data_IF_307566262200
#
_entry.id   IF_307566262200
#
_cell.length_a   1.000
_cell.length_b   1.000
_cell.length_c   1.000
_cell.angle_alpha   90.00
_cell.angle_beta   90.00
_cell.angle_gamma   90.00
#
_symmetry.space_group_name_H-M   'P 1'
#
loop_
_entity.id
_entity.type
_entity.pdbx_description
1 polymer ?
#
# COMPACT_ATOMS: atom_id res chain seq x y z
N UNK A 1 -20.57 5.68 8.48
CA UNK A 1 -20.71 3.91 8.48
C UNK A 1 -20.04 2.98 9.33
N UNK A 2 -19.13 3.49 10.01
CA UNK A 2 -18.24 3.24 11.21
C UNK A 2 -19.25 3.67 12.75
N UNK A 3 -19.10 4.86 12.44
CA UNK A 3 -19.65 5.65 13.42
C UNK A 3 -21.02 4.86 14.13
N UNK A 4 -22.66 4.58 13.20
CA UNK A 4 -23.55 4.11 13.26
C UNK A 4 -22.84 2.25 13.49
N UNK A 5 -22.09 1.66 13.12
CA UNK A 5 -21.62 0.32 13.43
C UNK A 5 -21.23 0.51 15.02
N UNK A 6 -20.74 1.27 15.15
CA UNK A 6 -19.94 1.52 17.16
C UNK A 6 -21.41 2.09 17.67
N UNK A 7 -21.72 2.53 17.27
CA UNK A 7 -23.36 3.08 18.16
C UNK A 7 -24.16 1.98 18.58
N UNK A 8 -24.37 1.08 17.26
CA UNK A 8 -25.05 -0.56 18.00
C UNK A 8 -23.88 -1.70 18.93
N UNK A 9 -22.90 -1.05 19.13
CA UNK A 9 -22.00 -1.72 19.90
C UNK A 9 -21.41 -2.85 19.15
N UNK A 10 -20.77 -2.52 18.33
CA UNK A 10 -20.20 -3.66 17.44
C UNK A 10 -18.68 -3.24 17.77
N UNK A 11 -17.99 -4.16 17.98
CA UNK A 11 -16.29 -3.68 18.22
C UNK A 11 -15.93 -3.58 16.66
N UNK A 12 -14.70 -2.19 16.96
CA UNK A 12 -13.96 -1.78 15.69
C UNK A 12 -12.96 -3.04 15.14
N UNK A 13 -12.81 -3.94 15.65
CA UNK A 13 -12.07 -5.25 15.30
C UNK A 13 -12.67 -5.90 14.62
N UNK A 14 -14.16 -6.25 15.13
CA UNK A 14 -14.88 -7.01 14.24
C UNK A 14 -15.75 -6.29 12.98
N UNK A 15 -14.70 -5.22 11.89
CA UNK A 15 -15.00 -4.49 11.16
C UNK A 15 -13.96 -4.63 10.36
N UNK A 16 -14.18 -4.76 9.25
CA UNK A 16 -13.18 -5.07 7.85
C UNK A 16 -13.30 -3.75 7.01
N UNK A 17 -12.86 -3.94 5.82
CA UNK A 17 -12.75 -2.74 5.14
C UNK A 17 -14.16 -1.93 4.54
N UNK A 18 -14.42 -0.45 4.75
CA UNK A 18 -15.59 0.22 4.17
C UNK A 18 -14.95 1.09 2.90
N UNK A 19 -15.33 0.85 1.74
CA UNK A 19 -16.38 1.49 0.77
C UNK A 19 -16.88 2.17 0.66
N UNK A 20 -16.54 3.56 -0.21
CA UNK A 20 -17.45 4.65 0.02
C UNK A 20 -18.34 4.17 -1.72
N UNK A 21 -17.87 3.82 -2.36
CA UNK A 21 -18.59 3.27 -3.89
C UNK A 21 -18.04 2.07 -4.54
N UNK A 22 -18.99 1.17 -4.71
CA UNK A 22 -20.49 1.36 -4.11
C UNK A 22 -20.28 1.27 -1.97
N UNK A 23 -21.09 2.28 -1.72
CA UNK A 23 -21.10 2.16 0.15
C UNK A 23 -21.27 0.27 0.13
N UNK A 24 -20.07 0.24 0.86
CA UNK A 24 -20.36 -1.29 1.42
C UNK A 24 -19.45 -1.43 2.65
N UNK A 25 -19.41 -2.39 3.33
CA UNK A 25 -18.28 -2.95 4.61
C UNK A 25 -17.97 -4.27 4.80
N UNK A 26 -17.11 -4.50 5.25
CA UNK A 26 -17.03 -6.49 5.50
C UNK A 26 -17.03 -6.28 6.84
N UNK A 27 -17.89 -7.21 7.68
CA UNK A 27 -17.30 -7.36 9.22
C UNK A 27 -17.46 -9.07 9.40
N UNK A 28 -17.20 -9.43 10.54
CA UNK A 28 -17.15 -10.86 11.07
C UNK A 28 -18.64 -11.73 10.70
N UNK A 29 -18.11 -12.44 10.36
CA UNK A 29 -20.01 -13.70 9.49
C UNK A 29 -20.58 -13.56 10.83
N UNK A 30 -20.19 -13.45 12.10
CA UNK A 30 -21.22 -13.60 13.88
C UNK A 30 -21.50 -12.52 13.95
N UNK A 31 -21.33 -11.28 13.32
CA UNK A 31 -22.36 -9.73 13.82
C UNK A 31 -22.71 -9.63 12.26
N UNK A 32 -23.22 -10.58 11.44
CA UNK A 32 -23.58 -10.21 9.95
C UNK A 32 -25.36 -9.87 10.32
N UNK A 33 -25.86 -10.88 10.81
CA UNK A 33 -27.19 -11.04 11.04
C UNK A 33 -27.69 -10.19 11.93
N UNK A 34 -26.76 -9.74 12.70
CA UNK A 34 -27.34 -8.66 13.70
C UNK A 34 -27.49 -7.05 13.55
N UNK A 35 -26.09 -6.66 12.52
CA UNK A 35 -26.25 -5.43 12.17
C UNK A 35 -27.06 -5.44 10.86
N UNK A 36 -27.79 -6.48 9.77
CA UNK A 36 -28.35 -6.40 9.03
C UNK A 36 -29.96 -6.12 9.45
N UNK A 37 -30.43 -6.99 10.92
CA UNK A 37 -31.56 -6.58 11.19
C UNK A 37 -31.46 -4.90 12.31
N UNK A 38 -30.33 -4.53 12.94
CA UNK A 38 -30.10 -3.26 13.59
C UNK A 38 -29.74 -2.44 12.74
N UNK A 39 -29.28 -2.50 11.71
CA UNK A 39 -28.62 -0.94 11.10
C UNK A 39 -29.39 -0.58 10.06
N UNK A 40 -30.34 0.26 10.12
CA UNK A 40 -31.45 0.75 9.13
C UNK A 40 -31.38 2.61 9.17
N UNK A 41 -30.03 3.09 9.38
CA UNK A 41 -30.07 4.19 9.95
C UNK A 41 -28.66 4.75 9.52
N UNK A 42 -28.38 5.62 8.89
CA UNK A 42 -26.90 6.10 9.03
C UNK A 42 -26.77 7.90 8.82
N UNK A 43 -27.11 8.40 10.50
CA UNK A 43 -27.34 9.98 10.12
C UNK A 43 -28.48 10.30 9.84
N UNK A 44 -29.26 10.91 9.17
CA UNK A 44 -30.54 11.04 8.97
C UNK A 44 -31.04 10.23 7.95
N UNK A 45 -30.52 9.58 7.09
CA UNK A 45 -31.04 8.30 5.83
C UNK A 45 -31.16 6.96 6.41
N UNK A 46 -32.41 6.87 5.64
CA UNK A 46 -33.16 5.26 6.36
C UNK A 46 -32.33 4.61 5.20
N UNK A 47 -31.52 3.22 5.44
CA UNK A 47 -30.92 2.43 4.62
C UNK A 47 -31.36 1.28 4.68
N UNK A 48 -31.10 -0.11 4.09
CA UNK A 48 -31.17 -1.36 3.45
C UNK A 48 -30.00 -1.78 3.28
N UNK A 49 -29.85 -3.07 4.19
CA UNK A 49 -28.46 -3.94 4.28
C UNK A 49 -28.42 -5.39 3.43
N UNK A 50 -27.70 -5.44 2.09
CA UNK A 50 -27.79 -6.35 1.45
C UNK A 50 -26.53 -7.21 1.75
N UNK A 51 -26.79 -8.28 1.93
CA UNK A 51 -25.25 -9.14 1.71
C UNK A 51 -24.43 -9.42 0.88
N UNK A 52 -23.44 -8.77 0.30
CA UNK A 52 -22.96 -8.66 -0.90
C UNK A 52 -21.75 -10.51 -1.02
N UNK A 53 -21.61 -11.29 -2.04
CA UNK A 53 -20.76 -12.38 -1.90
C UNK A 53 -19.44 -11.89 -2.88
N UNK A 54 -19.56 -10.10 -3.28
CA UNK A 54 -18.33 -9.86 -3.88
C UNK A 54 -17.44 -9.57 -2.69
N UNK A 55 -15.70 -10.00 -2.86
CA UNK A 55 -14.89 -9.77 -2.43
C UNK A 55 -14.83 -8.12 -2.45
N UNK A 56 -15.04 -6.95 -1.03
CA UNK A 56 -14.34 -6.12 -0.86
C UNK A 56 -13.15 -5.76 -1.86
N UNK A 57 -12.88 -5.06 -2.71
CA UNK A 57 -11.32 -4.31 -3.04
C UNK A 57 -11.19 -3.09 -2.99
N UNK A 58 -9.99 -2.37 -2.56
CA UNK A 58 -9.30 -1.55 -1.73
C UNK A 58 -8.66 -1.15 -3.21
N UNK A 59 -9.60 -0.17 -3.89
CA UNK A 59 -8.66 0.94 -5.03
C UNK A 59 -7.72 1.56 -4.76
N UNK A 60 -6.62 1.20 -4.20
CA UNK A 60 -5.38 1.93 -4.29
C UNK A 60 -4.99 2.26 -5.69
N UNK A 61 -5.06 3.51 -5.65
CA UNK A 61 -4.51 4.57 -6.91
C UNK A 61 -2.83 4.39 -6.92
N UNK A 62 -2.27 4.03 -7.79
CA UNK A 62 -1.31 3.51 -8.01
C UNK A 62 -1.14 4.21 -9.55
N UNK A 63 0.21 4.26 -9.75
CA UNK A 63 1.42 4.48 -10.92
C UNK A 63 2.23 3.78 -10.90
N UNK A 64 2.68 3.81 -12.05
CA UNK A 64 3.83 2.99 -12.99
C UNK A 64 4.64 3.88 -13.69
N UNK A 65 6.20 3.48 -13.14
CA UNK A 65 7.39 4.64 -14.08
C UNK A 65 8.22 3.35 -14.05
N UNK A 66 8.89 3.50 -15.57
CA UNK A 66 10.15 2.58 -15.32
C UNK A 66 11.39 3.15 -15.05
N UNK A 67 12.34 2.43 -14.66
CA UNK A 67 13.86 3.30 -14.30
C UNK A 67 14.88 2.46 -14.23
N UNK A 68 16.30 3.06 -14.73
CA UNK A 68 17.21 1.89 -14.87
C UNK A 68 18.39 2.19 -14.13
N UNK A 69 18.71 1.35 -13.25
CA UNK A 69 19.78 1.16 -12.35
C UNK A 69 21.13 0.14 -12.68
N UNK A 70 21.70 0.55 -12.51
CA UNK A 70 23.71 -0.22 -12.87
C UNK A 70 23.35 -1.45 -11.91
N UNK A 71 22.87 -1.47 -10.87
CA UNK A 71 22.76 -2.56 -9.54
C UNK A 71 21.80 -2.40 -9.09
N UNK A 72 21.25 -3.53 -7.99
CA UNK A 72 20.10 -3.14 -7.69
C UNK A 72 20.37 -2.69 -5.78
N UNK A 73 21.66 -2.58 -5.49
CA UNK A 73 21.54 -1.69 -4.54
C UNK A 73 20.71 -0.91 -3.97
N UNK A 74 20.65 -0.73 -2.68
CA UNK A 74 19.79 -0.05 -1.79
C UNK A 74 20.24 1.81 -2.34
N UNK A 75 20.83 1.76 -2.03
CA UNK A 75 21.25 3.23 -2.42
C UNK A 75 20.57 3.63 -4.23
N UNK A 76 21.14 2.57 -4.83
CA UNK A 76 20.91 3.23 -6.03
C UNK A 76 19.74 3.47 -6.64
N UNK A 77 18.56 1.91 -5.97
CA UNK A 77 17.23 1.87 -6.17
C UNK A 77 16.55 3.42 -5.46
N UNK A 78 17.08 3.43 -4.62
CA UNK A 78 16.23 4.55 -3.80
C UNK A 78 16.87 5.88 -4.45
N UNK A 79 17.51 6.04 -5.08
CA UNK A 79 18.23 7.70 -5.98
C UNK A 79 17.81 7.30 -7.31
N UNK A 80 17.07 6.22 -7.79
CA UNK A 80 16.46 6.21 -9.27
C UNK A 80 15.13 5.91 -8.85
N UNK A 81 14.60 5.53 -8.54
CA UNK A 81 12.81 5.12 -8.21
C UNK A 81 12.38 6.82 -7.54
N UNK A 82 13.15 7.55 -6.33
CA UNK A 82 12.45 8.54 -5.84
C UNK A 82 12.85 10.00 -6.42
N UNK A 83 13.63 9.66 -7.30
CA UNK A 83 14.58 10.81 -8.33
C UNK A 83 15.43 11.86 -7.43
N UNK A 84 16.47 11.52 -6.30
CA UNK A 84 16.97 12.04 -5.39
C UNK A 84 18.53 11.53 -5.74
N UNK A 85 19.42 12.35 -5.28
CA UNK A 85 20.79 11.82 -5.52
C UNK A 85 20.98 10.91 -4.77
N UNK A 86 22.24 10.67 -5.63
CA UNK A 86 22.81 9.06 -4.75
C UNK A 86 23.32 9.50 -3.28
N UNK A 87 24.30 10.79 -3.06
CA UNK A 87 24.51 10.79 -1.76
C UNK A 87 23.36 11.52 -0.75
N UNK A 88 21.87 11.86 -1.42
CA UNK A 88 20.61 11.96 -0.31
C UNK A 88 20.25 10.34 0.04
N UNK A 89 20.32 10.02 -1.00
CA UNK A 89 19.79 7.97 -0.92
C UNK A 89 20.31 7.48 -0.07
N UNK A 90 22.07 7.73 0.47
CA UNK A 90 22.55 7.30 1.40
C UNK A 90 22.63 7.87 2.53
N UNK A 91 22.57 9.10 2.91
CA UNK A 91 21.85 9.95 4.24
C UNK A 91 20.78 9.61 4.37
N UNK A 92 19.66 9.30 3.74
CA UNK A 92 17.95 8.83 4.20
C UNK A 92 18.31 7.57 4.52
N UNK A 93 18.69 6.45 3.83
CA UNK A 93 19.33 5.40 4.49
C UNK A 93 20.18 4.91 5.57
N UNK A 94 21.11 5.78 5.64
CA UNK A 94 22.06 5.95 7.32
C UNK A 94 21.28 6.35 8.48
N UNK A 95 20.10 7.68 7.74
CA UNK A 95 19.02 8.16 8.43
C UNK A 95 17.94 7.39 9.49
N UNK A 96 17.87 6.07 8.78
CA UNK A 96 16.66 5.15 9.11
C UNK A 96 15.24 5.85 8.45
N UNK A 97 15.57 6.51 7.62
CA UNK A 97 14.43 7.21 6.90
C UNK A 97 13.90 5.90 5.78
N UNK A 98 14.79 4.67 5.44
CA UNK A 98 14.38 4.13 4.04
C UNK A 98 13.81 2.43 5.16
N UNK A 99 12.51 1.90 4.37
CA UNK A 99 12.55 0.95 4.99
C UNK A 99 12.43 -0.25 3.53
N UNK A 100 12.82 -1.28 3.52
CA UNK A 100 12.57 -2.38 2.64
C UNK A 100 11.56 -3.83 2.98
N UNK A 101 10.65 -3.82 2.70
CA UNK A 101 9.73 -4.78 3.38
C UNK A 101 9.41 -4.82 4.39
N UNK A 102 9.24 -3.41 4.74
CA UNK A 102 8.31 -2.84 5.83
C UNK A 102 9.32 -2.73 7.49
N UNK A 103 11.05 -3.18 6.61
CA UNK A 103 12.24 -3.09 8.06
C UNK A 103 13.16 -2.08 7.58
N UNK A 104 13.37 -1.36 8.75
CA UNK A 104 14.36 0.14 8.15
C UNK A 104 15.27 -0.80 8.05
N UNK A 105 16.32 -0.55 7.22
CA UNK A 105 17.72 -0.55 6.58
C UNK A 105 18.90 0.37 6.74
N UNK A 106 19.73 -0.06 7.37
CA UNK A 106 20.68 0.93 7.31
C UNK A 106 22.13 0.91 6.41
N UNK A 107 21.92 -0.49 5.69
CA UNK A 107 23.10 -1.08 4.91
C UNK A 107 22.77 -0.25 3.18
N UNK A 108 23.41 0.72 3.12
CA UNK A 108 23.51 0.90 1.55
C UNK A 108 23.58 -0.15 0.33
N UNK A 109 24.40 -0.95 0.64
CA UNK A 109 24.85 -2.13 -0.41
C UNK A 109 23.74 -3.42 -0.23
N UNK A 110 22.83 -3.31 0.53
CA UNK A 110 21.80 -4.11 0.27
C UNK A 110 20.99 -4.71 -0.72
N UNK A 111 20.79 -5.15 -1.50
CA UNK A 111 20.18 -6.05 -2.65
C UNK A 111 19.07 -5.86 -2.18
N UNK A 112 18.53 -5.03 -3.24
CA UNK A 112 16.83 -5.47 -3.60
C UNK A 112 16.71 -6.63 -4.16
N UNK A 113 15.61 -7.54 -3.62
CA UNK A 113 14.61 -8.17 -4.70
C UNK A 113 13.24 -8.37 -5.40
N UNK A 114 13.03 -8.85 -6.02
CA UNK A 114 11.78 -8.82 -7.26
C UNK A 114 10.65 -8.80 -5.98
N UNK A 115 9.84 -8.27 -6.75
CA UNK A 115 8.31 -7.69 -5.80
C UNK A 115 8.77 -7.11 -4.39
N UNK A 116 10.21 -6.25 -4.18
CA UNK A 116 9.87 -5.70 -2.83
C UNK A 116 9.13 -4.49 -2.88
N UNK A 117 9.07 -3.89 -1.68
CA UNK A 117 8.44 -2.85 -1.12
C UNK A 117 9.79 -1.89 -0.30
N UNK A 118 9.85 -0.61 -1.34
CA UNK A 118 10.69 0.66 -0.35
C UNK A 118 9.85 1.39 -0.10
N UNK A 119 9.94 1.71 0.80
CA UNK A 119 9.28 3.46 1.48
C UNK A 119 10.95 4.03 2.04
N UNK A 120 10.12 5.38 1.31
CA UNK A 120 11.19 6.57 1.55
C UNK A 120 10.06 7.65 2.31
N UNK A 121 10.64 8.01 3.84
CA UNK A 121 10.21 8.58 4.24
C UNK A 121 10.30 10.05 4.06
N UNK A 122 8.12 10.42 3.58
CA UNK A 122 8.06 12.00 2.76
C UNK A 122 8.08 11.72 1.85
N UNK A 123 8.61 10.71 0.95
CA UNK A 123 8.41 10.63 -0.32
C UNK A 123 7.34 8.90 -0.60
N UNK A 124 6.76 8.31 0.45
CA UNK A 124 5.72 6.92 -0.14
C UNK A 124 6.38 6.10 -0.29
N UNK A 125 6.07 4.96 -0.38
CA UNK A 125 6.56 3.51 -1.05
C UNK A 125 6.23 3.27 -2.73
N UNK A 126 6.74 2.43 -3.09
CA UNK A 126 7.00 1.96 -4.58
C UNK A 126 7.23 0.22 -4.16
N UNK A 127 6.79 -0.40 -5.15
CA UNK A 127 6.20 -2.29 -5.41
C UNK A 127 7.43 -2.48 -6.16
N UNK A 128 8.77 -2.95 -6.21
CA UNK A 128 9.38 -2.77 -7.79
C UNK A 128 9.59 -4.34 -8.28
N UNK A 129 9.35 -4.00 -9.45
CA UNK A 129 9.13 -5.42 -10.32
C UNK A 129 10.83 -5.57 -11.19
N UNK A 130 11.56 -6.50 -11.09
CA UNK A 130 12.95 -6.00 -11.82
C UNK A 130 12.57 -6.86 -12.98
N UNK A 131 12.54 -6.49 -14.09
CA UNK A 131 12.50 -7.26 -15.44
C UNK A 131 13.57 -7.61 -16.13
N UNK A 132 13.15 -8.51 -16.93
CA UNK A 132 14.48 -9.23 -17.65
C UNK A 132 14.99 -8.68 -18.96
N UNK A 133 14.32 -7.38 -19.07
CA UNK A 133 15.54 -6.34 -19.94
C UNK A 133 16.36 -5.94 -19.59
N UNK A 134 17.31 -5.38 -20.65
CA UNK A 134 18.62 -4.88 -20.02
C UNK A 134 18.94 -3.86 -21.28
N UNK A 135 19.64 -2.69 -20.62
CA UNK A 135 20.39 -2.02 -21.39
C UNK A 135 21.67 -2.19 -22.40
N UNK A 136 21.81 -1.87 -23.48
CA UNK A 136 22.84 -2.00 -23.95
C UNK A 136 23.86 -1.86 -22.99
N UNK A 137 24.39 -1.19 -21.98
CA UNK A 137 25.59 -1.18 -21.23
C UNK A 137 24.82 -2.23 -20.30
N UNK A 138 23.93 -3.22 -20.21
CA UNK A 138 23.96 -3.97 -19.53
C UNK A 138 23.31 -3.81 -17.93
N UNK A 139 22.96 -2.60 -17.82
CA UNK A 139 21.91 -1.74 -16.98
C UNK A 139 20.91 -2.79 -16.49
N UNK A 140 19.90 -2.69 -15.13
CA UNK A 140 18.66 -3.26 -15.04
C UNK A 140 17.60 -2.14 -15.30
N UNK A 141 16.54 -2.65 -15.72
CA UNK A 141 14.68 -1.88 -16.39
C UNK A 141 14.36 -2.28 -15.14
N UNK A 142 14.27 -1.71 -14.08
CA UNK A 142 12.88 -1.83 -13.01
C UNK A 142 11.56 -1.01 -13.77
N UNK A 143 10.54 -2.01 -13.07
CA UNK A 143 9.51 -1.13 -13.81
C UNK A 143 9.09 -0.84 -11.72
N UNK A 144 8.54 0.33 -11.37
CA UNK A 144 8.16 1.00 -9.60
C UNK A 144 6.63 1.06 -10.16
N UNK A 145 5.86 0.66 -9.29
CA UNK A 145 4.73 0.67 -8.89
C UNK A 145 4.47 1.70 -7.86
N UNK A 146 4.26 3.21 -8.17
CA UNK A 146 3.77 3.56 -6.82
C UNK A 146 2.63 4.16 -6.34
N UNK A 147 2.61 3.56 -5.02
CA UNK A 147 1.61 4.29 -4.20
C UNK A 147 0.97 6.15 -4.10
N UNK A 148 -0.22 6.06 -4.39
CA UNK A 148 -0.24 7.50 -3.97
C UNK A 148 -1.07 7.74 -2.28
#
# INVERSE_FOLDING_TARGET
VLGALMHLGIKRQCIGDINEEPLSFACMTENSDYIRMNLTRIKRSSIHLVESKERLSIQQDTYTKTVIVSSLRLDKMVAALFGISRNKAVEAIHGQYVKLNYKVIEDISKICDNNGIISLRHHGRVKIFITDRRTKQDNYVIEGQYYR
#
